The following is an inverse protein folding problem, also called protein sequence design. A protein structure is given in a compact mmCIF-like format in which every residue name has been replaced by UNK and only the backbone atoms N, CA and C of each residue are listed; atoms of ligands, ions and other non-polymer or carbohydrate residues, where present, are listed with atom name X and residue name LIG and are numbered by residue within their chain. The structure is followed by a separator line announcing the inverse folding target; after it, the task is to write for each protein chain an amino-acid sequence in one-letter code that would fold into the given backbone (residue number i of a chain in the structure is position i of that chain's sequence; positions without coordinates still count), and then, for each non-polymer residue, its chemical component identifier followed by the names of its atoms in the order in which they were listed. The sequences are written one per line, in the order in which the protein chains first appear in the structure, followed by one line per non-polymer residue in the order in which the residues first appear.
data_IF_989686759366
#
_entry.id   IF_989686759366
#
_cell.length_a   1.000
_cell.length_b   1.000
_cell.length_c   1.000
_cell.angle_alpha   90.00
_cell.angle_beta   90.00
_cell.angle_gamma   90.00
#
_symmetry.space_group_name_H-M   'P 1'
#
loop_
_entity.id
_entity.type
_entity.pdbx_description
1 polymer ?
#
# COMPACT_ATOMS: atom_id res chain seq x y z
N UNK A 1 8.76 9.28 11.14
CA UNK A 1 9.69 9.08 10.38
C UNK A 1 9.62 9.14 9.09
N UNK A 2 10.44 9.58 8.03
CA UNK A 2 10.56 9.58 6.39
C UNK A 2 11.27 8.89 5.90
N UNK A 3 10.70 8.05 4.72
CA UNK A 3 11.79 6.83 4.27
C UNK A 3 11.37 6.50 2.83
N UNK A 4 11.82 6.04 1.75
CA UNK A 4 11.60 5.61 0.69
C UNK A 4 11.31 4.39 0.81
N UNK A 5 10.22 4.44 1.47
CA UNK A 5 9.17 3.45 1.66
C UNK A 5 8.66 1.98 1.03
N UNK A 6 8.81 2.78 -0.53
CA UNK A 6 8.52 2.17 -1.58
C UNK A 6 9.64 1.60 -2.90
N UNK A 7 11.11 2.06 -2.22
CA UNK A 7 11.90 2.09 -3.21
C UNK A 7 12.08 0.53 -4.19
N UNK A 8 11.70 -0.28 -3.29
CA UNK A 8 11.90 -1.66 -4.19
C UNK A 8 10.73 -2.40 -5.04
N UNK A 9 9.18 -1.49 -5.14
CA UNK A 9 8.13 -1.58 -5.45
C UNK A 9 7.99 -0.67 -7.01
N UNK A 10 9.19 -1.13 -7.96
CA UNK A 10 8.56 -0.47 -9.62
C UNK A 10 7.44 -0.79 -9.81
N UNK A 11 6.77 -0.01 -11.00
CA UNK A 11 5.68 -0.48 -11.71
C UNK A 11 5.66 -1.51 -11.94
N UNK A 12 6.03 -2.40 -12.60
CA UNK A 12 6.20 -3.62 -12.72
C UNK A 12 6.00 -4.63 -11.76
N UNK A 13 6.74 -4.25 -10.53
CA UNK A 13 5.98 -4.97 -9.08
C UNK A 13 5.05 -5.27 -8.91
N UNK A 14 4.45 -3.60 -9.24
CA UNK A 14 2.72 -3.97 -9.00
C UNK A 14 2.10 -4.91 -10.10
N UNK A 15 2.63 -4.08 -11.09
CA UNK A 15 1.37 -5.12 -12.08
C UNK A 15 1.44 -6.93 -11.71
N UNK A 16 3.23 -7.31 -11.39
CA UNK A 16 3.55 -8.99 -10.92
C UNK A 16 2.44 -9.03 -9.78
N UNK A 17 2.68 -7.64 -8.53
CA UNK A 17 1.55 -8.44 -7.99
C UNK A 17 0.29 -8.87 -8.02
N UNK A 18 -0.16 -8.24 -8.98
CA UNK A 18 -1.41 -8.31 -9.59
C UNK A 18 -2.33 -9.62 -9.91
N UNK A 19 -0.76 -9.94 -11.18
CA UNK A 19 -0.57 -11.34 -11.90
C UNK A 19 -0.49 -12.41 -11.00
N UNK A 20 -0.01 -12.51 -10.15
CA UNK A 20 -0.02 -13.43 -9.01
C UNK A 20 -1.22 -13.26 -7.99
N UNK A 21 -1.93 -12.04 -8.23
CA UNK A 21 -2.97 -12.16 -7.11
C UNK A 21 -4.44 -12.85 -7.84
N UNK A 22 -4.22 -12.93 -9.25
CA UNK A 22 -4.86 -13.11 -10.66
C UNK A 22 -5.08 -14.70 -10.47
N UNK A 23 -3.74 -15.08 -10.71
CA UNK A 23 -3.67 -16.56 -10.95
C UNK A 23 -4.30 -17.71 -10.72
N UNK A 24 -4.51 -18.10 -9.35
CA UNK A 24 -4.63 -18.70 -8.20
C UNK A 24 -6.28 -18.81 -8.75
N UNK A 25 -6.93 -18.03 -9.11
CA UNK A 25 -8.48 -17.72 -8.95
C UNK A 25 -8.48 -18.05 -10.19
N UNK A 26 -7.91 -18.20 -11.24
CA UNK A 26 -7.77 -18.27 -13.16
C UNK A 26 -8.67 -16.35 -13.37
N UNK A 27 -8.78 -15.61 -12.28
CA UNK A 27 -9.12 -14.13 -13.17
C UNK A 27 -8.28 -13.37 -13.93
N UNK A 28 -9.09 -12.40 -14.90
CA UNK A 28 -8.38 -12.03 -15.83
C UNK A 28 -7.77 -11.08 -15.25
N UNK A 29 -6.05 -10.79 -15.54
CA UNK A 29 -4.71 -10.23 -15.38
C UNK A 29 -5.10 -8.96 -16.45
N UNK A 30 -5.59 -7.48 -16.26
CA UNK A 30 -5.04 -6.54 -17.33
C UNK A 30 -5.45 -5.22 -16.41
N UNK A 31 -5.22 -4.14 -17.23
CA UNK A 31 -5.68 -2.79 -17.28
C UNK A 31 -6.96 -2.39 -17.68
N UNK A 32 -7.19 -1.26 -16.97
CA UNK A 32 -7.95 -0.89 -17.15
C UNK A 32 -8.15 0.38 -18.07
N UNK A 33 -9.01 0.69 -19.38
CA UNK A 33 -8.59 1.65 -20.19
C UNK A 33 -8.43 3.12 -19.44
N UNK A 34 -8.86 3.68 -18.17
CA UNK A 34 -8.45 4.93 -17.78
C UNK A 34 -7.71 5.21 -15.98
N UNK A 35 -7.61 4.08 -15.73
CA UNK A 35 -6.75 4.20 -14.27
C UNK A 35 -5.98 3.73 -14.89
N UNK A 36 -5.08 2.58 -15.80
CA UNK A 36 -3.82 1.93 -15.48
C UNK A 36 -2.81 3.33 -15.78
N UNK A 37 -2.61 4.12 -16.70
CA UNK A 37 -1.53 5.22 -17.42
C UNK A 37 -1.27 6.01 -16.13
N UNK A 38 -2.80 7.03 -15.67
CA UNK A 38 -2.49 8.10 -14.70
C UNK A 38 -1.86 7.21 -13.55
N UNK A 39 -2.47 5.69 -12.70
CA UNK A 39 -1.93 5.28 -11.57
C UNK A 39 -0.37 4.96 -12.05
N UNK A 40 0.18 4.46 -12.99
CA UNK A 40 1.83 4.09 -13.42
C UNK A 40 2.00 5.67 -13.53
N UNK A 41 1.76 6.78 -13.82
CA UNK A 41 2.34 7.65 -13.91
C UNK A 41 2.64 8.40 -12.11
N UNK A 42 1.68 8.59 -11.28
CA UNK A 42 1.37 8.85 -10.18
C UNK A 42 2.39 7.98 -9.41
N UNK A 43 2.44 6.95 -9.45
CA UNK A 43 3.13 5.79 -8.89
C UNK A 43 4.57 5.73 -9.03
N UNK A 44 5.45 6.07 -10.62
CA UNK A 44 6.53 6.29 -10.89
C UNK A 44 7.25 7.55 -10.52
N UNK A 45 6.11 8.51 -10.12
CA UNK A 45 6.53 9.93 -9.75
C UNK A 45 6.90 9.78 -8.19
N UNK A 46 6.06 8.96 -7.21
CA UNK A 46 5.92 8.98 -5.90
C UNK A 46 7.07 7.93 -5.31
N UNK A 47 6.87 6.63 -5.50
CA UNK A 47 7.39 5.82 -5.09
C UNK A 47 8.81 5.64 -4.86
N UNK A 48 9.91 6.27 -5.26
CA UNK A 48 11.18 6.56 -4.63
C UNK A 48 11.50 7.95 -4.10
N UNK A 49 10.17 8.88 -3.56
CA UNK A 49 10.67 9.86 -2.92
C UNK A 49 10.37 9.41 -1.47
N UNK A 50 11.35 10.18 -0.41
CA UNK A 50 10.65 10.13 0.65
C UNK A 50 9.36 10.56 1.28
N UNK A 51 8.56 9.73 2.13
CA UNK A 51 7.41 9.84 2.63
C UNK A 51 7.40 9.12 4.26
N UNK A 52 5.97 9.67 4.87
CA UNK A 52 6.08 8.90 5.90
C UNK A 52 5.26 7.73 5.77
N UNK A 53 5.34 6.41 7.02
CA UNK A 53 4.56 5.45 6.59
C UNK A 53 3.02 5.78 6.39
N UNK A 54 2.07 6.50 6.38
CA UNK A 54 0.91 6.76 6.46
C UNK A 54 0.36 7.32 5.35
N UNK A 55 1.72 8.30 4.57
CA UNK A 55 1.65 8.70 3.50
C UNK A 55 1.57 7.73 2.17
N UNK A 56 2.82 6.54 2.61
CA UNK A 56 2.71 5.07 1.72
C UNK A 56 1.40 4.41 2.05
N UNK A 57 0.79 4.37 2.62
CA UNK A 57 -0.48 3.56 2.54
C UNK A 57 -1.45 4.33 1.75
N UNK A 58 -1.54 5.94 1.97
CA UNK A 58 -2.77 6.88 1.73
C UNK A 58 -2.28 6.62 0.14
N UNK A 59 -1.18 7.09 -1.02
CA UNK A 59 -0.54 6.59 -1.85
C UNK A 59 -1.65 5.28 -2.42
N UNK A 60 -1.12 4.05 -1.96
CA UNK A 60 -1.94 2.72 -2.11
C UNK A 60 -3.46 2.85 -2.41
N UNK A 61 -3.96 3.82 -1.39
CA UNK A 61 -5.44 4.25 -1.02
C UNK A 61 -5.52 5.24 -2.54
N UNK A 62 -5.04 6.00 -3.24
CA UNK A 62 -5.12 6.42 -3.56
C UNK A 62 -4.84 6.24 -5.16
N UNK A 63 -4.10 4.97 -5.47
CA UNK A 63 -3.54 3.70 -6.83
C UNK A 63 -5.10 3.36 -6.84
N UNK A 64 -5.45 2.51 -5.47
CA UNK A 64 -6.55 1.77 -5.58
C UNK A 64 -8.34 2.70 -6.35
N UNK A 65 -8.07 3.81 -6.05
CA UNK A 65 -9.21 4.57 -6.21
C UNK A 65 -8.97 5.03 -7.99
N UNK A 66 -8.00 5.08 -8.31
CA UNK A 66 -7.69 5.13 -9.72
C UNK A 66 -8.27 4.02 -10.62
N UNK A 67 -8.39 2.42 -10.08
CA UNK A 67 -8.57 1.72 -10.31
C UNK A 67 -7.86 1.04 -12.05
N UNK A 68 -6.12 0.86 -11.64
CA UNK A 68 -5.56 0.59 -12.51
C UNK A 68 -5.84 -0.60 -13.25
N UNK A 69 -6.29 -1.86 -12.36
CA UNK A 69 -6.66 -3.38 -12.62
C UNK A 69 -8.08 -3.78 -12.93
N UNK A 70 -8.41 -4.56 -13.34
CA UNK A 70 -9.68 -5.02 -14.12
C UNK A 70 -10.26 -5.83 -12.38
N UNK A 71 -9.39 -6.64 -12.18
CA UNK A 71 -9.53 -7.94 -11.00
C UNK A 71 -8.25 -7.62 -10.13
N UNK A 72 -8.85 -7.42 -8.79
CA UNK A 72 -7.80 -7.97 -7.79
C UNK A 72 -7.42 -6.27 -7.22
N UNK A 73 -7.74 -5.24 -7.81
CA UNK A 73 -7.06 -3.56 -7.72
C UNK A 73 -7.01 -3.13 -6.30
N UNK A 74 -7.68 -2.89 -5.43
CA UNK A 74 -7.67 -3.01 -3.56
C UNK A 74 -6.70 -3.92 -3.34
N UNK A 75 -6.80 -5.70 -3.43
CA UNK A 75 -6.19 -6.35 -3.29
C UNK A 75 -4.47 -6.36 -3.68
N UNK A 76 -3.74 -5.59 -4.56
CA UNK A 76 -2.43 -5.25 -4.98
C UNK A 76 -2.51 -4.40 -4.21
N UNK A 77 -2.75 -3.34 -3.91
CA UNK A 77 -2.03 -2.42 -3.14
C UNK A 77 -2.01 -2.63 -1.74
N UNK A 78 -3.34 -3.46 -1.21
CA UNK A 78 -3.24 -3.94 -0.19
C UNK A 78 -1.98 -5.17 0.75
N UNK A 79 -1.55 -5.77 -0.29
CA UNK A 79 -0.67 -6.90 -1.02
C UNK A 79 0.68 -5.99 -0.67
N UNK A 80 0.85 -5.30 -1.28
CA UNK A 80 2.72 -3.70 -1.17
C UNK A 80 2.69 -3.54 0.45
N UNK A 81 1.56 -2.47 0.76
CA UNK A 81 1.86 -2.35 2.27
C UNK A 81 1.97 -2.86 2.92
N UNK A 82 0.84 -4.40 3.01
CA UNK A 82 1.35 -5.50 3.72
C UNK A 82 2.98 -5.77 4.22
N UNK A 83 3.35 -6.12 2.46
CA UNK A 83 4.70 -6.75 2.56
C UNK A 83 5.58 -5.79 2.99
N UNK A 84 5.57 -4.67 2.66
CA UNK A 84 6.40 -3.39 3.50
C UNK A 84 6.52 -3.04 4.87
N UNK A 85 5.10 -3.12 5.64
CA UNK A 85 4.75 -3.18 7.16
C UNK A 85 5.76 -4.27 7.45
N UNK A 86 5.02 -5.73 6.74
CA UNK A 86 6.12 -6.61 7.43
C UNK A 86 7.60 -6.86 7.65
N UNK A 87 8.06 -6.43 6.63
CA UNK A 87 9.80 -6.56 6.69
C UNK A 87 9.93 -5.55 7.51
N UNK A 88 9.38 -4.46 8.63
CA UNK A 88 9.50 -3.60 9.76
C UNK A 88 10.02 -4.59 10.57
N UNK A 89 11.12 -4.06 11.87
CA UNK A 89 11.31 -4.81 12.83
C UNK A 89 10.63 -4.33 13.95
N UNK A 90 9.03 -4.75 14.44
CA UNK A 90 8.49 -4.81 15.17
C UNK A 90 8.05 -6.13 15.61
N UNK A 91 7.40 -6.03 17.31
CA UNK A 91 6.52 -7.13 17.59
C UNK A 91 5.65 -7.88 17.10
N UNK A 92 5.72 -9.10 16.92
CA UNK A 92 4.22 -9.89 15.95
C UNK A 92 3.14 -9.11 16.12
N UNK A 93 2.68 -8.58 17.31
CA UNK A 93 1.17 -8.28 17.59
C UNK A 93 1.06 -6.92 16.91
N UNK A 94 2.04 -6.13 16.87
CA UNK A 94 2.29 -4.60 16.32
C UNK A 94 2.27 -4.70 14.71
N UNK A 95 2.80 -6.02 14.34
CA UNK A 95 2.57 -6.09 13.18
C UNK A 95 1.59 -6.69 12.62
N UNK A 96 1.06 -7.27 12.87
CA UNK A 96 -0.71 -7.97 12.85
C UNK A 96 -1.41 -6.95 12.59
N UNK A 97 -1.29 -5.94 14.07
CA UNK A 97 -2.75 -4.81 13.94
C UNK A 97 -2.34 -3.60 12.96
N UNK A 98 -0.86 -3.19 12.72
CA UNK A 98 -0.43 -2.36 11.50
C UNK A 98 -0.88 -2.69 10.15
N UNK A 99 -0.66 -4.39 9.59
CA UNK A 99 -1.00 -4.63 8.76
C UNK A 99 -2.73 -4.97 8.29
N UNK A 100 -3.80 -5.21 9.49
CA UNK A 100 -4.33 -5.26 9.50
C UNK A 100 -5.73 -3.67 9.26
N UNK A 101 -5.01 -2.69 9.83
CA UNK A 101 -5.53 -1.28 9.43
C UNK A 101 -5.26 -0.55 8.10
N UNK A 102 -3.80 -1.07 8.05
CA UNK A 102 -3.21 -0.18 6.82
C UNK A 102 -4.18 -1.31 5.46
N UNK A 103 -4.25 -2.38 5.70
CA UNK A 103 -5.23 -2.95 4.74
C UNK A 103 -6.51 -2.17 5.07
N UNK A 104 -7.48 -2.39 5.83
CA UNK A 104 -8.89 -1.85 5.39
C UNK A 104 -8.61 -0.23 5.00
N UNK A 105 -7.78 0.45 5.16
CA UNK A 105 -7.52 2.08 4.80
C UNK A 105 -7.04 1.72 3.44
N UNK A 106 -6.48 0.84 2.52
CA UNK A 106 -6.35 0.99 1.49
C UNK A 106 -7.43 0.46 0.72
N UNK A 107 -8.25 -0.91 0.82
CA UNK A 107 -9.34 -1.27 0.94
C UNK A 107 -10.28 -0.21 0.88
N UNK A 108 -10.34 0.77 1.56
CA UNK A 108 -11.61 1.37 1.73
C UNK A 108 -12.74 0.91 2.10
N UNK A 109 -12.41 -0.16 3.44
CA UNK A 109 -13.46 0.01 4.51
C UNK A 109 -13.10 0.08 5.77
N UNK A 110 -11.93 1.08 5.62
CA UNK A 110 -11.86 1.36 6.97
C UNK A 110 -13.12 2.70 8.08
N UNK A 111 -12.98 2.70 9.38
CA UNK A 111 -13.59 3.91 10.44
C UNK A 111 -12.73 4.80 10.09
N UNK A 112 -13.33 5.73 10.52
CA UNK A 112 -12.60 7.11 10.93
C UNK A 112 -11.66 6.22 12.50
N UNK A 113 -11.96 5.82 13.73
CA UNK A 113 -11.54 5.41 14.48
C UNK A 113 -10.21 4.01 13.99
N UNK A 114 -10.59 3.38 12.89
CA UNK A 114 -9.28 2.60 12.69
C UNK A 114 -8.46 3.62 12.23
N UNK A 115 -8.62 4.79 11.11
CA UNK A 115 -7.27 5.73 11.01
C UNK A 115 -6.77 6.13 11.65
N UNK A 116 -7.56 6.46 13.15
CA UNK A 116 -7.40 7.55 14.05
C UNK A 116 -5.93 6.44 15.14
N UNK A 117 -6.40 5.44 14.75
CA UNK A 117 -5.70 3.76 15.54
C UNK A 117 -4.29 3.97 14.98
N UNK A 118 -4.49 3.57 13.63
CA UNK A 118 -3.21 3.53 12.57
C UNK A 118 -2.27 4.60 13.12
N UNK A 119 -2.80 5.96 12.87
CA UNK A 119 -2.08 7.46 13.39
C UNK A 119 -1.08 6.85 14.48
N UNK A 120 -1.74 7.05 15.40
CA UNK A 120 -1.83 6.60 16.84
C UNK A 120 -0.41 4.99 17.24
N UNK A 121 -0.38 4.14 16.39
CA UNK A 121 0.31 3.01 16.46
C UNK A 121 1.59 3.89 15.45
N UNK A 122 1.38 4.40 14.23
CA UNK A 122 2.96 4.94 13.79
C UNK A 122 3.72 6.17 14.79
N UNK A 123 2.81 6.70 15.24
CA UNK A 123 3.50 8.02 15.92
C UNK A 123 4.24 7.12 17.26
N UNK A 124 3.98 5.98 17.74
CA UNK A 124 4.19 5.54 18.66
C UNK A 124 5.10 4.46 18.75
N UNK A 125 5.33 3.97 17.60
CA UNK A 125 6.45 2.75 17.12
C UNK A 125 6.87 3.12 16.26
N UNK A 126 6.69 3.85 15.41
CA UNK A 126 7.68 3.86 13.94
C UNK A 126 8.40 5.34 14.27
N UNK A 127 9.96 5.62 14.69
CA UNK A 127 10.44 6.13 15.63
C UNK A 127 10.52 7.68 14.58
N UNK A 128 9.93 8.82 14.67
CA UNK A 128 10.59 10.17 13.65
C UNK A 128 12.09 10.25 14.27
N UNK A 129 12.69 9.95 13.09
CA UNK A 129 14.25 10.56 13.54
C UNK A 129 13.87 12.10 13.71
N UNK A 130 14.34 12.78 15.17
CA UNK A 130 14.28 14.13 15.46
C UNK A 130 16.03 14.34 15.17
N UNK A 131 16.22 14.89 14.23
CA UNK A 131 17.64 15.30 13.86
C UNK A 131 18.11 16.24 14.82
#
# INVERSE_FOLDING_TARGET
MKKVWLSEIPWSVVVETNRLLCAPKGAFHGPTSDGFETTKQLWNKRYTSEMELNQAIQLCRECHRLAPFCNFNGNTFVAIIRTIIGNLDLSPDLSVALRSLAGHIVAGISTPEEEKQLLELIDRHIPTRHD
#
